data_IF_889337123431
#
_entry.id   IF_889337123431
#
_cell.length_a   1.000
_cell.length_b   1.000
_cell.length_c   1.000
_cell.angle_alpha   90.00
_cell.angle_beta   90.00
_cell.angle_gamma   90.00
#
_symmetry.space_group_name_H-M   'P 1'
#
loop_
_entity.id
_entity.type
_entity.pdbx_description
1 polymer ?
#
# COMPACT_ATOMS: atom_id res chain seq x y z
N UNK A 1 22.30 -6.77 -7.61
CA UNK A 1 21.84 -7.96 -6.98
C UNK A 1 20.74 -7.51 -6.63
N UNK A 2 19.14 -8.33 -7.13
CA UNK A 2 17.97 -7.99 -6.37
C UNK A 2 17.60 -9.34 -5.71
N UNK A 3 17.21 -9.52 -4.51
CA UNK A 3 16.84 -10.58 -3.61
C UNK A 3 15.33 -10.19 -3.24
N UNK A 4 14.45 -11.19 -3.60
CA UNK A 4 13.23 -11.12 -2.96
C UNK A 4 12.18 -9.23 -3.48
N UNK A 5 12.85 -9.06 -4.45
CA UNK A 5 11.86 -7.71 -5.22
C UNK A 5 12.64 -6.72 -4.30
N UNK A 6 13.90 -6.66 -3.56
CA UNK A 6 14.57 -5.41 -3.26
C UNK A 6 15.57 -5.60 -3.54
N UNK A 7 16.14 -4.37 -4.04
CA UNK A 7 17.69 -3.55 -4.00
C UNK A 7 18.36 -4.15 -3.02
N UNK A 8 19.10 -4.89 -3.12
CA UNK A 8 20.24 -5.24 -1.90
C UNK A 8 21.37 -4.29 -2.38
N UNK A 9 21.53 -2.70 -1.98
CA UNK A 9 21.75 -1.47 -1.83
C UNK A 9 22.87 -1.97 -0.45
N UNK A 10 24.08 -1.57 -0.47
CA UNK A 10 24.60 -0.98 0.36
C UNK A 10 24.65 0.53 1.15
N UNK A 11 24.05 1.46 0.88
CA UNK A 11 23.69 2.50 0.95
C UNK A 11 22.25 2.52 1.71
N UNK A 12 21.67 3.86 1.80
CA UNK A 12 20.67 4.20 2.40
C UNK A 12 19.30 3.96 1.53
N UNK A 13 18.46 3.51 1.43
CA UNK A 13 17.38 2.93 0.64
C UNK A 13 16.84 4.35 -0.22
N UNK A 14 16.53 4.83 -1.21
CA UNK A 14 15.77 5.41 -2.22
C UNK A 14 14.42 5.20 -2.33
N UNK A 15 13.53 6.08 -2.76
CA UNK A 15 12.38 6.08 -3.55
C UNK A 15 12.53 4.85 -5.33
N UNK A 16 13.65 5.19 -5.43
CA UNK A 16 14.13 4.19 -6.51
C UNK A 16 14.11 3.09 -6.41
N UNK A 17 14.64 2.70 -5.08
CA UNK A 17 14.87 0.85 -5.27
C UNK A 17 13.26 -0.08 -4.66
N UNK A 18 12.61 1.10 -4.56
CA UNK A 18 10.84 0.15 -4.38
C UNK A 18 9.73 0.63 -5.59
N UNK A 19 10.49 1.30 -6.80
CA UNK A 19 9.29 1.75 -7.73
C UNK A 19 9.13 0.71 -8.11
N UNK A 20 9.48 -0.73 -8.17
CA UNK A 20 8.90 -1.86 -8.72
C UNK A 20 7.87 -2.20 -7.89
N UNK A 21 8.02 -2.02 -6.54
CA UNK A 21 6.32 -2.31 -6.00
C UNK A 21 5.40 -1.33 -6.29
N UNK A 22 5.69 -0.12 -6.99
CA UNK A 22 4.65 0.48 -7.11
C UNK A 22 4.40 -0.04 -8.71
N UNK A 23 4.94 -0.27 -9.39
CA UNK A 23 4.89 -0.75 -10.94
C UNK A 23 4.04 -1.94 -10.48
N UNK A 24 4.43 -3.41 -9.67
CA UNK A 24 3.37 -4.16 -9.29
C UNK A 24 1.80 -3.81 -8.89
N UNK A 25 1.60 -2.83 -8.18
CA UNK A 25 0.39 -2.10 -7.89
C UNK A 25 -0.37 -1.59 -9.11
N UNK A 26 0.57 -0.98 -9.88
CA UNK A 26 -0.36 -0.20 -11.01
C UNK A 26 -0.41 -1.70 -12.19
N UNK A 27 0.06 -2.39 -12.29
CA UNK A 27 -0.37 -3.68 -12.88
C UNK A 27 -1.28 -4.64 -12.77
N UNK A 28 -1.32 -5.06 -11.23
CA UNK A 28 -2.57 -5.19 -10.81
C UNK A 28 -3.86 -4.25 -11.09
N UNK A 29 -3.55 -2.95 -10.14
CA UNK A 29 -4.60 -1.84 -10.81
C UNK A 29 -5.12 -1.97 -12.59
N UNK A 30 -4.39 -1.93 -13.61
CA UNK A 30 -4.90 -1.94 -14.89
C UNK A 30 -5.16 -3.92 -15.12
N UNK A 31 -4.89 -4.43 -14.39
CA UNK A 31 -5.63 -6.13 -14.62
C UNK A 31 -6.72 -5.51 -14.03
N UNK A 32 -7.39 -4.86 -12.83
CA UNK A 32 -8.72 -4.99 -12.20
C UNK A 32 -9.47 -4.28 -13.07
N UNK A 33 -9.09 -2.90 -13.17
CA UNK A 33 -9.77 -1.93 -14.00
C UNK A 33 -10.31 -2.31 -15.20
N UNK A 34 -10.19 -3.00 -15.70
CA UNK A 34 -10.64 -4.18 -17.00
C UNK A 34 -11.67 -5.01 -16.28
N UNK A 35 -12.12 -5.24 -15.11
CA UNK A 35 -13.56 -5.72 -14.53
C UNK A 35 -14.20 -4.85 -14.16
N UNK A 36 -15.43 -5.32 -14.38
CA UNK A 36 -16.83 -4.35 -13.56
C UNK A 36 -16.68 -5.00 -12.10
N UNK A 37 -16.12 -4.18 -11.01
CA UNK A 37 -16.61 -4.48 -9.97
C UNK A 37 -17.49 -4.03 -9.10
N UNK A 38 -17.94 -4.20 -8.10
CA UNK A 38 -18.64 -3.67 -7.23
C UNK A 38 -17.60 -2.83 -5.82
N UNK A 39 -18.43 -1.85 -5.43
CA UNK A 39 -17.39 -0.85 -4.42
C UNK A 39 -16.56 -2.02 -3.23
N UNK A 40 -17.28 -2.97 -2.60
CA UNK A 40 -17.03 -3.33 -1.72
C UNK A 40 -16.41 -5.00 -2.69
N UNK A 41 -16.43 -5.02 -3.64
CA UNK A 41 -14.86 -5.74 -3.95
C UNK A 41 -13.69 -5.10 -4.40
N UNK A 42 -14.01 -4.02 -4.81
CA UNK A 42 -12.69 -2.76 -4.71
C UNK A 42 -12.38 -2.61 -3.46
N UNK A 43 -12.49 -2.30 -2.48
CA UNK A 43 -12.09 -2.51 -0.99
C UNK A 43 -11.11 -4.03 -0.79
N UNK A 44 -12.35 -5.11 -0.99
CA UNK A 44 -11.56 -6.26 -0.52
C UNK A 44 -10.12 -6.34 -1.71
N UNK A 45 -10.10 -6.25 -2.45
CA UNK A 45 -8.87 -5.94 -3.33
C UNK A 45 -8.08 -5.37 -2.99
N UNK A 46 -8.56 -4.06 -2.39
CA UNK A 46 -6.84 -3.43 -1.83
C UNK A 46 -6.67 -3.63 -0.42
N UNK A 47 -7.72 -3.90 0.28
CA UNK A 47 -7.22 -4.68 1.43
C UNK A 47 -6.43 -6.08 1.44
N UNK A 48 -6.79 -6.90 0.69
CA UNK A 48 -6.21 -8.21 0.30
C UNK A 48 -4.63 -8.49 -0.12
N UNK A 49 -4.91 -7.29 -1.21
CA UNK A 49 -3.46 -7.32 -2.16
C UNK A 49 -2.77 -6.33 -2.04
N UNK A 50 -3.24 -4.86 -2.25
CA UNK A 50 -2.30 -3.66 -2.55
C UNK A 50 -1.69 -3.51 -1.10
N UNK A 51 -3.06 -3.40 -0.10
CA UNK A 51 -1.99 -2.97 1.73
C UNK A 51 -1.40 -4.24 1.67
N UNK A 52 -1.55 -4.97 1.56
CA UNK A 52 -1.02 -6.42 2.33
C UNK A 52 0.61 -7.06 1.71
N UNK A 53 0.99 -6.12 0.36
CA UNK A 53 2.30 -6.41 -0.87
C UNK A 53 3.14 -5.40 0.36
N UNK A 54 3.32 -4.32 0.73
CA UNK A 54 4.26 -3.66 1.23
C UNK A 54 4.31 -4.32 2.76
N UNK A 55 4.11 -5.07 3.54
CA UNK A 55 3.92 -5.51 4.83
C UNK A 55 5.21 -6.10 5.00
N UNK A 56 5.84 -7.03 4.12
CA UNK A 56 6.99 -7.65 3.90
C UNK A 56 8.26 -6.51 4.01
N UNK A 57 8.14 -5.73 2.67
CA UNK A 57 9.07 -4.83 2.67
C UNK A 57 9.30 -3.97 4.14
N UNK A 58 8.31 -3.56 5.01
CA UNK A 58 7.91 -2.93 5.75
C UNK A 58 8.17 -2.98 6.96
N UNK A 59 8.53 -4.58 7.25
CA UNK A 59 9.13 -5.35 8.45
C UNK A 59 10.83 -6.25 8.31
N UNK A 60 11.26 -5.85 6.73
CA UNK A 60 12.57 -6.22 6.68
C UNK A 60 13.05 -4.90 5.88
N UNK A 61 12.65 -4.22 5.74
CA UNK A 61 13.48 -2.81 5.14
C UNK A 61 12.79 -1.17 5.80
N UNK A 62 13.76 -0.30 5.69
CA UNK A 62 13.86 0.68 6.14
C UNK A 62 12.66 1.39 4.82
N UNK A 63 11.83 1.31 4.26
CA UNK A 63 10.70 1.83 3.10
C UNK A 63 10.56 3.39 4.21
N UNK A 64 10.86 4.02 2.42
CA UNK A 64 10.21 5.50 2.91
C UNK A 64 9.08 5.57 2.86
N UNK A 65 8.64 6.79 3.94
CA UNK A 65 7.38 7.02 3.58
C UNK A 65 6.59 7.42 2.55
N UNK A 66 7.18 8.20 1.57
CA UNK A 66 7.04 8.40 0.39
C UNK A 66 6.23 7.64 -0.59
N UNK A 67 7.09 6.09 -0.50
CA UNK A 67 6.37 4.81 -1.04
C UNK A 67 4.87 4.96 -1.09
N UNK A 68 4.39 4.69 0.43
CA UNK A 68 3.56 4.14 1.30
C UNK A 68 2.81 5.40 0.41
N UNK A 69 2.58 6.44 0.60
CA UNK A 69 1.76 7.41 0.40
C UNK A 69 1.58 7.41 -1.25
N UNK A 70 2.20 6.95 -2.20
CA UNK A 70 2.50 7.04 -3.67
C UNK A 70 1.65 5.49 -3.50
N UNK A 71 1.41 4.41 -2.81
CA UNK A 71 0.68 3.16 -2.60
C UNK A 71 -0.76 3.46 -2.18
N UNK A 72 -0.77 4.81 -1.46
CA UNK A 72 -1.91 5.00 -0.71
C UNK A 72 -2.73 5.99 -2.00
N UNK A 73 -2.44 6.47 -3.01
CA UNK A 73 -2.47 7.60 -3.85
C UNK A 73 -3.50 6.54 -5.15
N UNK A 74 -2.98 4.98 -5.26
CA UNK A 74 -2.83 3.79 -6.03
C UNK A 74 -4.01 3.32 -5.43
N UNK A 75 -4.00 3.42 -4.43
CA UNK A 75 -5.39 2.51 -3.70
C UNK A 75 -7.12 3.53 -3.84
N UNK A 76 -6.14 5.15 -3.67
CA UNK A 76 -7.14 5.84 -3.64
C UNK A 76 -8.08 6.23 -5.26
N UNK A 77 -7.07 6.23 -6.20
CA UNK A 77 -7.09 6.27 -7.32
C UNK A 77 -8.16 5.25 -7.58
N UNK A 78 -7.95 3.96 -7.68
CA UNK A 78 -8.64 2.38 -7.67
C UNK A 78 -10.13 2.50 -7.15
N UNK A 79 -10.43 2.86 -6.29
CA UNK A 79 -11.49 2.89 -5.25
C UNK A 79 -12.57 3.84 -5.93
N UNK A 80 -12.01 5.12 -5.94
CA UNK A 80 -12.76 6.15 -7.02
C UNK A 80 -12.57 6.03 -8.67
N UNK A 81 -12.60 5.31 -9.34
CA UNK A 81 -12.22 5.49 -10.59
C UNK A 81 -13.57 4.67 -11.12
N UNK A 82 -14.08 5.64 -12.25
CA UNK A 82 -15.35 4.94 -12.79
C UNK A 82 -14.76 4.24 -13.84
N UNK A 83 -16.07 3.23 -14.53
CA UNK A 83 -15.33 2.38 -15.73
C UNK A 83 -15.23 3.25 -17.00
N UNK A 84 -15.69 4.32 -17.47
CA UNK A 84 -15.32 5.53 -18.16
C UNK A 84 -14.08 5.79 -18.49
N UNK A 85 -12.80 5.27 -17.66
CA UNK A 85 -11.83 6.11 -18.01
C UNK A 85 -11.58 7.08 -17.54
N UNK A 86 -12.70 7.77 -16.51
CA UNK A 86 -12.76 9.50 -15.95
C UNK A 86 -12.44 9.08 -14.50
N UNK A 87 -11.65 10.15 -14.34
CA UNK A 87 -11.10 10.18 -12.73
C UNK A 87 -12.21 10.46 -11.66
N UNK A 88 -12.90 9.75 -11.05
CA UNK A 88 -14.11 9.67 -10.29
C UNK A 88 -13.58 10.74 -8.97
N UNK A 89 -14.58 11.17 -8.62
CA UNK A 89 -13.91 12.46 -7.66
C UNK A 89 -13.74 11.66 -6.28
N UNK A 90 -12.91 12.41 -5.61
CA UNK A 90 -12.70 11.36 -4.00
C UNK A 90 -13.61 12.04 -3.33
N UNK A 91 -14.49 11.08 -2.74
CA UNK A 91 -15.97 11.58 -2.13
C UNK A 91 -15.35 11.82 -0.94
N UNK A 92 -14.33 11.28 0.09
CA UNK A 92 -14.10 10.69 1.44
C UNK A 92 -12.62 10.72 1.42
N UNK A 93 -12.31 11.50 2.47
CA UNK A 93 -11.03 11.35 3.14
C UNK A 93 -10.07 10.11 3.24
N UNK A 94 -9.36 9.83 2.78
CA UNK A 94 -8.75 8.70 3.12
C UNK A 94 -8.72 7.78 4.52
N UNK A 95 -8.04 9.24 5.24
CA UNK A 95 -8.19 8.66 6.48
C UNK A 95 -9.17 8.83 7.28
N UNK A 96 -10.32 9.00 7.06
CA UNK A 96 -11.93 8.46 7.04
C UNK A 96 -12.31 7.24 6.81
N UNK A 97 -11.97 6.78 5.81
CA UNK A 97 -11.88 5.76 5.01
C UNK A 97 -11.17 4.77 5.86
N UNK A 98 -10.10 5.24 6.26
CA UNK A 98 -9.03 4.07 7.52
C UNK A 98 -9.78 3.86 8.89
N UNK A 99 -10.63 4.29 9.15
CA UNK A 99 -11.42 4.42 10.63
C UNK A 99 -11.81 2.91 10.77
N UNK A 100 -11.62 2.37 12.14
CA UNK A 100 -12.28 0.82 12.07
C UNK A 100 -13.86 1.41 11.50
N UNK A 101 -14.38 0.14 11.84
CA UNK A 101 -16.36 0.44 10.95
C UNK A 101 -16.88 0.59 12.71
N UNK A 102 -16.43 0.51 13.72
CA UNK A 102 -17.29 0.75 14.35
C UNK A 102 -16.79 2.78 14.78
N UNK A 103 -15.93 3.27 14.23
CA UNK A 103 -16.08 4.98 13.96
C UNK A 103 -16.54 5.45 12.73
N UNK A 104 -17.57 4.34 12.11
CA UNK A 104 -18.24 4.61 10.71
C UNK A 104 -16.80 4.61 9.70
N UNK A 105 -15.80 4.11 9.79
CA UNK A 105 -14.65 4.20 8.70
C UNK A 105 -14.99 2.69 8.13
N UNK A 106 -14.23 2.60 6.95
CA UNK A 106 -14.18 1.40 5.88
C UNK A 106 -13.57 -0.08 6.61
N UNK A 107 -12.73 0.50 7.52
CA UNK A 107 -12.11 -0.45 7.81
C UNK A 107 -10.39 -1.09 7.54
N UNK A 108 -9.96 -0.05 6.37
CA UNK A 108 -9.15 -0.20 5.71
C UNK A 108 -7.73 0.30 6.89
N UNK A 109 -6.82 -0.51 6.96
CA UNK A 109 -5.72 -0.22 7.29
C UNK A 109 -4.56 0.56 6.77
N UNK A 110 -4.43 1.53 7.08
CA UNK A 110 -3.43 2.57 6.49
C UNK A 110 -2.04 1.78 6.62
N UNK A 111 -0.73 1.54 5.41
CA UNK A 111 0.32 0.93 5.49
C UNK A 111 1.14 1.87 6.36
N UNK A 112 1.08 3.35 6.86
CA UNK A 112 1.59 4.57 7.34
C UNK A 112 1.29 4.16 8.82
N UNK A 113 0.32 3.79 9.19
CA UNK A 113 -0.24 3.60 10.75
C UNK A 113 0.90 2.35 10.88
N UNK A 114 0.98 1.30 10.13
CA UNK A 114 1.33 0.18 10.87
C UNK A 114 2.67 0.23 10.63
N UNK A 115 3.72 0.88 9.92
CA UNK A 115 4.94 1.14 9.75
C UNK A 115 5.72 0.87 11.18
N UNK A 116 5.47 1.53 12.42
CA UNK A 116 5.88 1.37 13.76
C UNK A 116 5.88 0.01 14.05
N UNK A 117 4.29 -0.75 14.11
CA UNK A 117 4.56 -2.34 14.69
C UNK A 117 4.96 -2.89 14.10
N UNK A 118 4.85 -2.90 12.78
CA UNK A 118 5.42 -3.98 11.76
C UNK A 118 7.70 -3.91 12.00
N UNK A 119 7.89 -2.84 12.37
CA UNK A 119 9.44 -1.92 12.38
C UNK A 119 9.72 -2.81 13.59
N UNK A 120 8.66 -3.06 14.60
CA UNK A 120 9.30 -2.72 15.91
C UNK A 120 9.84 -4.44 16.19
N UNK A 121 9.66 -5.57 15.86
CA UNK A 121 9.86 -7.31 15.25
C UNK A 121 11.38 -7.09 14.68
N UNK A 122 11.99 -5.97 14.10
CA UNK A 122 13.08 -6.00 13.60
C UNK A 122 14.29 -4.89 14.27
N UNK A 123 13.63 -4.14 15.31
CA UNK A 123 14.40 -3.25 16.29
C UNK A 123 14.74 -4.46 17.38
N UNK A 124 13.89 -4.94 17.40
CA UNK A 124 13.43 -6.20 18.83
C UNK A 124 15.43 -7.47 18.74
N UNK A 125 15.19 -7.78 17.19
CA UNK A 125 16.27 -8.38 16.42
C UNK A 125 17.66 -7.69 16.75
N UNK A 126 17.73 -6.56 16.69
CA UNK A 126 18.79 -5.99 16.49
C UNK A 126 19.00 -5.74 17.51
N UNK A 127 18.40 -5.62 19.01
CA UNK A 127 18.56 -5.46 20.63
C UNK A 127 18.83 -6.88 21.01
N UNK A 128 18.73 -8.10 21.02
CA UNK A 128 19.12 -9.16 21.07
C UNK A 128 20.47 -10.20 20.96
N UNK A 129 20.81 -8.75 19.65
CA UNK A 129 22.23 -9.43 19.32
C UNK A 129 23.50 -8.30 20.10
#
# INVERSE_FOLDING_TARGET
>A
MKYFGINISLGRKKMADFQELLSMGMDKLNSWGKKSLSMGGKLTLIETSLLSMPNFLITHSLVTKRVLHELEKLCRSFLWHKNDGSKGMQYVAWSEICKPRSMGGLGLQSPLLRIGSLRSRLAWSFIQK
#
